data_IF_357131012298
#
_entry.id   IF_357131012298
#
_cell.length_a   1.000
_cell.length_b   1.000
_cell.length_c   1.000
_cell.angle_alpha   90.00
_cell.angle_beta   90.00
_cell.angle_gamma   90.00
#
_symmetry.space_group_name_H-M   'P 1'
#
loop_
_entity.id
_entity.type
_entity.pdbx_description
1 polymer ?
#
# COMPACT_ATOMS: atom_id res chain seq x y z
N UNK A 1 -41.87 31.69 -13.47
CA UNK A 1 -41.40 31.24 -12.35
C UNK A 1 -40.70 31.73 -11.42
N UNK A 2 -40.91 31.89 -10.47
CA UNK A 2 -39.77 33.15 -9.72
C UNK A 2 -39.38 32.54 -8.70
N UNK A 3 -37.99 32.40 -9.81
CA UNK A 3 -36.28 31.70 -9.35
C UNK A 3 -35.65 32.49 -7.87
N UNK A 4 -36.47 33.41 -7.39
CA UNK A 4 -35.76 34.03 -6.76
C UNK A 4 -36.63 34.46 -5.22
N UNK A 5 -36.26 34.31 -4.00
CA UNK A 5 -37.12 34.12 -2.79
C UNK A 5 -36.22 34.79 -2.03
N UNK A 6 -37.19 35.99 -1.45
CA UNK A 6 -36.65 37.17 -0.38
C UNK A 6 -36.88 36.11 1.16
N UNK A 7 -35.44 36.35 1.68
CA UNK A 7 -35.45 35.34 2.88
C UNK A 7 -34.54 36.16 4.15
N UNK A 8 -35.29 36.23 5.47
CA UNK A 8 -34.68 37.86 6.16
C UNK A 8 -33.89 35.94 7.20
N UNK A 9 -32.61 36.71 7.52
CA UNK A 9 -31.58 36.28 8.33
C UNK A 9 -30.78 37.00 8.95
N UNK A 10 -31.16 36.67 10.34
CA UNK A 10 -31.03 37.56 11.44
C UNK A 10 -31.35 39.13 11.46
N UNK A 11 -32.34 39.59 10.98
CA UNK A 11 -32.97 40.91 10.85
C UNK A 11 -32.59 41.38 9.11
N UNK A 12 -31.55 40.85 8.43
CA UNK A 12 -31.19 41.05 7.27
C UNK A 12 -31.61 40.49 5.86
N UNK A 13 -32.18 41.16 5.12
CA UNK A 13 -33.12 40.88 4.36
C UNK A 13 -32.35 40.09 2.88
N UNK A 14 -32.51 38.77 2.32
CA UNK A 14 -31.51 38.24 1.21
C UNK A 14 -32.31 37.73 0.55
N UNK A 15 -31.65 37.51 -1.04
CA UNK A 15 -32.42 36.72 -1.79
C UNK A 15 -31.65 35.77 -1.98
N UNK A 16 -32.40 34.51 -2.12
CA UNK A 16 -32.12 33.30 -2.23
C UNK A 16 -32.82 32.77 -3.87
N UNK A 17 -31.53 32.29 -4.88
CA UNK A 17 -31.51 32.28 -5.97
C UNK A 17 -31.51 30.78 -6.10
N UNK A 18 -33.11 29.69 -7.06
CA UNK A 18 -32.75 28.51 -7.49
C UNK A 18 -33.49 28.59 -8.80
N UNK A 19 -32.57 27.76 -9.74
CA UNK A 19 -32.98 27.63 -11.08
C UNK A 19 -33.55 26.27 -11.20
N UNK A 20 -34.60 26.09 -12.24
CA UNK A 20 -35.24 24.79 -12.60
C UNK A 20 -34.55 24.38 -13.61
N UNK A 21 -33.85 23.71 -14.20
CA UNK A 21 -33.54 23.05 -15.40
C UNK A 21 -33.54 21.16 -15.52
N UNK A 22 -34.36 20.96 -16.48
CA UNK A 22 -34.13 19.23 -16.35
C UNK A 22 -35.30 18.46 -15.36
N UNK A 23 -35.67 19.18 -14.98
CA UNK A 23 -36.71 18.21 -13.87
C UNK A 23 -35.54 18.79 -12.42
N UNK A 24 -34.52 19.52 -12.20
CA UNK A 24 -33.56 19.46 -11.03
C UNK A 24 -33.94 20.96 -10.51
N UNK A 25 -34.04 20.93 -9.04
CA UNK A 25 -34.02 22.64 -8.15
C UNK A 25 -32.46 22.81 -8.18
N UNK A 26 -31.38 23.50 -8.87
CA UNK A 26 -30.19 23.95 -8.25
C UNK A 26 -30.45 25.57 -7.28
N UNK A 27 -29.54 25.20 -6.45
CA UNK A 27 -29.48 26.71 -5.80
C UNK A 27 -28.60 26.84 -6.10
N UNK A 28 -28.63 28.22 -6.50
CA UNK A 28 -27.35 29.07 -7.65
C UNK A 28 -26.66 29.91 -6.41
N UNK A 29 -26.88 30.63 -5.33
CA UNK A 29 -26.66 31.08 -3.95
C UNK A 29 -27.71 32.19 -3.27
N UNK A 30 -27.26 32.84 -2.40
CA UNK A 30 -28.25 33.57 -1.43
C UNK A 30 -27.33 35.63 -1.93
N UNK A 31 -28.40 36.11 -1.85
CA UNK A 31 -27.76 37.48 -2.18
C UNK A 31 -27.99 38.66 -1.86
N UNK A 32 -27.57 39.42 -1.45
CA UNK A 32 -27.83 41.05 -0.40
C UNK A 32 -29.02 41.73 -1.12
N UNK A 33 -28.67 41.99 -2.54
CA UNK A 33 -29.62 42.80 -3.71
C UNK A 33 -30.18 41.80 -4.55
N UNK A 34 -31.53 42.40 -4.81
CA UNK A 34 -32.59 41.87 -6.20
C UNK A 34 -31.74 42.13 -7.40
N UNK A 35 -30.64 42.39 -7.51
CA UNK A 35 -30.43 42.85 -9.24
C UNK A 35 -29.03 41.77 -9.44
N UNK A 36 -28.59 41.41 -8.50
CA UNK A 36 -27.36 40.61 -8.32
C UNK A 36 -28.17 38.97 -8.42
N UNK A 37 -29.01 38.85 -7.77
CA UNK A 37 -30.23 37.47 -8.01
C UNK A 37 -30.40 37.18 -9.34
N UNK A 38 -30.94 38.72 -9.87
CA UNK A 38 -31.45 38.66 -11.31
C UNK A 38 -30.48 38.65 -12.18
N UNK A 39 -28.83 39.34 -12.06
CA UNK A 39 -27.77 38.74 -12.87
C UNK A 39 -27.69 36.93 -12.88
N UNK A 40 -27.56 37.18 -11.66
CA UNK A 40 -27.05 35.26 -11.41
C UNK A 40 -27.75 34.58 -12.11
N UNK A 41 -29.51 34.49 -12.39
CA UNK A 41 -30.43 34.05 -13.19
C UNK A 41 -29.88 33.98 -14.42
N UNK A 42 -29.82 35.34 -14.95
CA UNK A 42 -29.77 35.54 -16.39
C UNK A 42 -28.30 34.83 -16.85
N UNK A 43 -27.35 34.76 -15.90
CA UNK A 43 -25.85 34.13 -16.22
C UNK A 43 -26.48 32.59 -16.44
N UNK A 44 -27.58 31.87 -15.90
CA UNK A 44 -27.31 31.03 -15.40
C UNK A 44 -28.30 29.84 -17.08
N UNK A 45 -29.08 31.03 -17.06
CA UNK A 45 -29.75 30.42 -18.07
C UNK A 45 -28.86 31.07 -19.54
N UNK A 46 -28.50 31.79 -19.34
CA UNK A 46 -27.44 31.98 -20.75
C UNK A 46 -26.39 30.84 -20.74
N UNK A 47 -25.86 30.31 -19.57
CA UNK A 47 -25.30 28.84 -19.74
C UNK A 47 -25.98 27.33 -20.02
N UNK A 48 -27.16 27.52 -19.94
CA UNK A 48 -27.98 26.59 -20.46
C UNK A 48 -28.27 26.18 -21.62
N UNK A 49 -28.76 28.01 -22.41
CA UNK A 49 -29.32 27.81 -23.48
C UNK A 49 -28.08 28.13 -24.30
N UNK A 50 -26.64 28.47 -24.37
CA UNK A 50 -25.74 28.72 -25.24
C UNK A 50 -25.05 27.55 -24.84
N UNK A 51 -24.62 26.51 -26.08
CA UNK A 51 -23.47 25.53 -26.41
C UNK A 51 -21.81 25.85 -26.04
N UNK A 52 -21.44 26.55 -25.45
CA UNK A 52 -19.95 26.87 -24.27
C UNK A 52 -19.42 25.84 -23.61
N UNK A 53 -18.39 25.73 -23.58
CA UNK A 53 -17.35 24.66 -22.73
C UNK A 53 -17.32 25.74 -21.31
N UNK A 54 -17.01 24.85 -20.42
CA UNK A 54 -16.56 25.27 -18.94
C UNK A 54 -15.50 26.09 -19.07
N UNK A 55 -14.50 26.52 -19.85
CA UNK A 55 -13.68 27.56 -20.10
C UNK A 55 -13.97 28.95 -21.19
N UNK A 56 -15.05 28.62 -21.85
CA UNK A 56 -15.65 29.60 -22.36
C UNK A 56 -16.70 30.50 -21.87
N UNK A 57 -17.53 29.75 -20.57
CA UNK A 57 -18.48 29.84 -20.06
C UNK A 57 -18.29 31.74 -19.38
N UNK A 58 -19.00 32.63 -19.95
CA UNK A 58 -18.88 34.02 -19.22
C UNK A 58 -20.04 34.11 -18.09
N UNK A 59 -19.38 34.76 -16.89
CA UNK A 59 -20.23 35.10 -15.44
C UNK A 59 -19.37 36.11 -14.59
N UNK A 60 -20.16 36.32 -13.43
CA UNK A 60 -19.60 37.40 -12.79
C UNK A 60 -20.17 37.24 -11.49
N UNK A 61 -21.30 36.24 -11.46
CA UNK A 61 -21.73 36.45 -9.80
C UNK A 61 -21.91 35.05 -10.11
N UNK A 62 -21.98 34.63 -10.85
CA UNK A 62 -22.52 33.22 -10.72
C UNK A 62 -21.48 32.01 -10.34
N UNK A 63 -21.13 31.08 -9.25
CA UNK A 63 -19.54 30.88 -8.54
C UNK A 63 -19.30 29.76 -9.52
N UNK A 64 -18.28 29.36 -10.04
CA UNK A 64 -18.15 28.58 -10.87
C UNK A 64 -17.79 26.74 -10.78
N UNK A 65 -18.47 26.82 -9.34
CA UNK A 65 -18.70 25.13 -9.01
C UNK A 65 -20.66 24.75 -9.96
N UNK A 66 -21.24 26.34 -9.70
CA UNK A 66 -22.32 26.45 -10.30
C UNK A 66 -22.72 26.04 -11.98
N UNK A 67 -21.20 26.66 -12.90
CA UNK A 67 -21.14 26.75 -14.26
C UNK A 67 -20.91 25.52 -14.53
N UNK A 68 -20.15 24.19 -13.78
CA UNK A 68 -19.36 23.41 -14.21
C UNK A 68 -20.67 22.60 -14.01
N UNK A 69 -21.52 22.53 -12.84
CA UNK A 69 -22.59 21.63 -12.76
C UNK A 69 -23.94 21.78 -13.65
N UNK A 70 -24.26 23.18 -14.00
CA UNK A 70 -25.10 23.59 -15.22
C UNK A 70 -24.87 22.76 -16.39
N UNK A 71 -23.47 23.21 -16.87
CA UNK A 71 -23.05 22.83 -18.07
C UNK A 71 -22.94 21.46 -17.99
N UNK A 72 -22.41 20.40 -17.03
CA UNK A 72 -22.49 19.17 -16.91
C UNK A 72 -23.94 18.75 -17.24
N UNK A 73 -25.44 19.42 -16.68
CA UNK A 73 -26.41 18.74 -17.01
C UNK A 73 -27.19 19.36 -17.75
N UNK A 74 -26.83 20.36 -18.61
CA UNK A 74 -27.26 20.63 -20.08
C UNK A 74 -26.34 19.86 -20.91
N UNK A 75 -25.17 19.41 -21.27
CA UNK A 75 -24.40 18.31 -22.17
C UNK A 75 -24.92 17.02 -21.78
N UNK A 76 -24.57 16.84 -20.24
CA UNK A 76 -24.83 15.35 -20.21
C UNK A 76 -26.05 14.75 -19.41
N UNK A 77 -26.75 15.43 -19.18
CA UNK A 77 -28.04 15.23 -18.59
C UNK A 77 -28.21 14.96 -17.04
N UNK A 78 -27.11 14.57 -16.42
CA UNK A 78 -27.12 14.14 -15.21
C UNK A 78 -26.70 15.74 -14.47
N UNK A 79 -26.94 15.56 -12.84
CA UNK A 79 -26.80 16.59 -11.66
C UNK A 79 -25.86 15.61 -11.02
N UNK A 80 -25.06 16.57 -10.68
CA UNK A 80 -23.68 16.35 -9.38
C UNK A 80 -23.86 17.40 -8.33
N UNK A 81 -24.04 17.49 -7.21
CA UNK A 81 -23.87 18.27 -6.26
C UNK A 81 -22.35 19.16 -6.69
N UNK A 82 -21.34 18.21 -6.66
CA UNK A 82 -20.22 18.89 -6.58
C UNK A 82 -19.73 19.00 -8.47
N UNK A 83 -18.82 20.04 -8.76
CA UNK A 83 -18.53 20.27 -10.07
C UNK A 83 -17.57 19.26 -10.56
N UNK A 84 -18.35 18.20 -10.97
CA UNK A 84 -18.34 17.12 -12.12
C UNK A 84 -18.90 17.67 -13.31
N UNK A 85 -18.15 17.11 -14.02
CA UNK A 85 -18.51 17.07 -15.60
C UNK A 85 -17.74 15.18 -16.28
N UNK A 86 -19.61 15.17 -16.99
CA UNK A 86 -18.87 13.53 -17.38
C UNK A 86 -18.33 13.88 -19.03
N UNK A 87 -17.79 13.23 -19.11
CA UNK A 87 -17.22 12.69 -20.49
C UNK A 87 -17.62 11.13 -20.78
N UNK A 88 -16.80 10.82 -22.25
CA UNK A 88 -17.57 9.13 -22.38
C UNK A 88 -17.18 7.63 -21.48
N UNK A 89 -15.79 8.12 -21.30
CA UNK A 89 -15.34 7.35 -20.58
C UNK A 89 -14.46 7.09 -19.52
N UNK A 90 -14.49 8.32 -19.05
CA UNK A 90 -13.96 9.20 -17.90
C UNK A 90 -14.65 10.62 -17.26
N UNK A 91 -14.57 11.06 -16.18
CA UNK A 91 -14.74 12.53 -15.92
C UNK A 91 -13.92 13.50 -15.17
N UNK A 92 -14.09 14.59 -15.49
CA UNK A 92 -13.48 15.86 -14.75
C UNK A 92 -13.92 16.18 -13.41
N UNK A 93 -13.02 16.55 -12.61
CA UNK A 93 -13.94 16.89 -11.26
C UNK A 93 -13.08 18.35 -10.91
N UNK A 94 -13.57 19.44 -11.29
CA UNK A 94 -12.74 20.69 -10.96
C UNK A 94 -12.62 21.52 -9.62
N UNK A 95 -11.81 21.41 -9.28
CA UNK A 95 -11.34 22.82 -8.05
C UNK A 95 -11.48 23.99 -8.16
N UNK A 96 -10.98 24.60 -9.44
CA UNK A 96 -11.03 25.96 -10.37
C UNK A 96 -11.17 26.04 -11.59
N UNK A 97 -11.29 26.99 -12.19
CA UNK A 97 -11.41 27.15 -13.51
C UNK A 97 -9.77 26.37 -13.70
N UNK A 98 -8.89 26.62 -12.98
CA UNK A 98 -7.27 26.44 -14.05
C UNK A 98 -6.69 24.54 -13.24
N UNK A 99 -8.08 24.07 -12.61
CA UNK A 99 -7.41 22.46 -12.17
C UNK A 99 -8.91 21.85 -11.94
N UNK A 100 -8.51 20.80 -12.86
CA UNK A 100 -9.52 20.19 -13.51
C UNK A 100 -8.63 18.48 -13.07
N UNK A 101 -9.14 17.74 -11.89
CA UNK A 101 -8.73 16.53 -11.70
C UNK A 101 -9.59 15.06 -12.73
N UNK A 102 -8.70 14.53 -13.41
CA UNK A 102 -9.35 13.42 -14.35
C UNK A 102 -9.35 12.39 -13.75
N UNK A 103 -10.91 12.01 -13.35
CA UNK A 103 -10.55 10.24 -13.29
C UNK A 103 -11.77 9.06 -13.69
N UNK A 104 -11.34 8.08 -13.97
CA UNK A 104 -12.12 7.06 -14.31
C UNK A 104 -13.15 6.66 -13.70
N UNK A 105 -14.31 6.09 -14.32
CA UNK A 105 -15.71 6.32 -13.80
C UNK A 105 -16.04 5.36 -12.43
N UNK A 106 -14.90 4.51 -12.51
CA UNK A 106 -15.61 3.29 -11.35
C UNK A 106 -15.04 3.95 -9.97
N UNK A 107 -14.29 5.72 -9.81
CA UNK A 107 -14.57 6.52 -8.90
C UNK A 107 -16.00 7.95 -8.66
N UNK A 108 -16.87 7.83 -9.67
CA UNK A 108 -17.70 8.50 -9.83
C UNK A 108 -18.76 8.97 -8.83
N UNK A 109 -18.94 7.85 -8.39
CA UNK A 109 -20.46 7.72 -7.07
C UNK A 109 -19.61 8.18 -6.09
N UNK A 110 -18.09 7.75 -6.01
CA UNK A 110 -17.21 8.29 -4.55
C UNK A 110 -17.48 10.04 -4.67
N UNK A 111 -16.79 9.95 -5.67
CA UNK A 111 -15.96 12.31 -5.89
C UNK A 111 -17.80 12.41 -5.96
N UNK A 112 -19.10 12.09 -6.48
CA UNK A 112 -19.93 12.86 -6.44
C UNK A 112 -20.89 13.00 -4.99
N UNK A 113 -20.38 12.18 -4.02
CA UNK A 113 -20.41 12.10 -2.68
C UNK A 113 -19.73 12.94 -1.98
N UNK A 114 -18.56 12.67 -2.35
CA UNK A 114 -17.10 13.55 -1.02
C UNK A 114 -16.59 14.54 -2.08
N UNK A 115 -16.86 15.39 -1.50
CA UNK A 115 -16.16 17.21 -2.04
C UNK A 115 -14.82 16.60 -1.96
N UNK A 116 -13.60 16.73 -2.85
CA UNK A 116 -12.38 17.25 -2.91
C UNK A 116 -12.12 18.46 -2.60
N UNK A 117 -10.70 18.65 -1.48
CA UNK A 117 -10.45 19.69 -0.80
C UNK A 117 -8.91 19.86 -1.04
N UNK A 118 -8.55 20.94 -1.56
CA UNK A 118 -7.02 21.09 -1.86
C UNK A 118 -6.68 21.89 -0.83
N UNK A 119 -5.41 21.12 -0.42
CA UNK A 119 -4.58 22.49 0.44
C UNK A 119 -3.42 22.20 -0.06
N UNK A 120 -2.36 23.24 -0.26
CA UNK A 120 -1.24 23.16 -1.14
C UNK A 120 -1.16 22.54 -2.15
N UNK A 121 -0.49 21.42 -2.03
CA UNK A 121 -0.43 20.71 -3.68
C UNK A 121 -1.24 19.10 -3.11
N UNK A 122 -2.04 18.96 -1.85
CA UNK A 122 -2.47 17.77 -1.82
C UNK A 122 -3.85 17.99 -2.03
N UNK A 123 -4.58 16.90 -2.36
CA UNK A 123 -6.42 16.64 -2.74
C UNK A 123 -6.63 16.11 -2.07
N UNK A 124 -7.54 15.68 -0.91
CA UNK A 124 -8.37 14.98 0.23
C UNK A 124 -9.59 14.84 0.29
N UNK A 125 -10.56 13.96 0.83
CA UNK A 125 -11.64 13.87 0.71
C UNK A 125 -12.40 14.09 2.40
N UNK A 126 -12.99 14.46 2.78
CA UNK A 126 -13.08 14.88 4.03
C UNK A 126 -15.05 14.09 4.27
N UNK A 127 -14.92 12.86 5.14
CA UNK A 127 -15.96 12.05 5.30
C UNK A 127 -15.67 11.97 7.51
N UNK A 128 -17.31 12.77 7.67
CA UNK A 128 -17.44 13.40 8.95
C UNK A 128 -16.39 13.86 9.56
N UNK A 129 -15.19 12.96 10.65
CA UNK A 129 -14.13 13.44 11.49
C UNK A 129 -12.78 13.29 10.81
N UNK A 130 -13.11 12.29 9.27
CA UNK A 130 -11.81 11.51 8.89
C UNK A 130 -11.44 12.15 7.37
N UNK A 131 -10.40 13.09 7.34
CA UNK A 131 -9.82 13.16 6.01
C UNK A 131 -9.01 11.97 5.09
N UNK A 132 -9.10 11.72 4.12
CA UNK A 132 -8.36 10.59 3.42
C UNK A 132 -7.82 11.87 2.37
N UNK A 133 -6.56 11.14 2.05
CA UNK A 133 -5.81 11.50 0.74
C UNK A 133 -6.34 10.92 -0.60
N UNK A 134 -6.96 11.34 -1.87
CA UNK A 134 -7.36 11.01 -2.82
C UNK A 134 -6.06 10.01 -3.39
N UNK A 135 -4.99 9.94 -3.16
CA UNK A 135 -4.28 9.02 -3.65
C UNK A 135 -4.38 7.34 -3.10
N UNK A 136 -5.01 7.63 -1.61
CA UNK A 136 -5.52 6.45 -0.82
C UNK A 136 -6.27 6.15 -1.96
N UNK A 137 -7.53 6.42 -2.77
CA UNK A 137 -8.56 5.87 -3.47
C UNK A 137 -8.18 5.36 -4.68
N UNK A 138 -6.74 6.15 -5.04
CA UNK A 138 -6.40 5.48 -6.35
C UNK A 138 -4.97 3.92 -6.12
N UNK A 139 -4.93 3.75 -4.97
CA UNK A 139 -4.12 2.56 -4.37
C UNK A 139 -2.83 3.24 -3.87
N UNK A 140 -2.57 4.52 -4.30
CA UNK A 140 -1.02 5.11 -4.05
C UNK A 140 -0.99 5.70 -2.42
N UNK A 141 0.27 5.40 -1.52
CA UNK A 141 0.49 5.70 -0.08
C UNK A 141 0.40 7.22 -0.53
N UNK A 142 0.10 8.12 0.41
CA UNK A 142 -0.05 9.29 0.57
C UNK A 142 1.22 10.29 0.72
N UNK A 143 2.21 9.36 1.61
CA UNK A 143 3.73 9.68 1.39
C UNK A 143 4.70 9.07 0.15
N UNK A 144 4.03 8.54 -0.90
CA UNK A 144 4.99 8.53 -2.33
C UNK A 144 5.09 9.71 -3.05
N UNK A 145 5.82 9.43 -3.77
CA UNK A 145 6.77 10.62 -4.30
C UNK A 145 6.41 10.58 -6.02
N UNK A 146 6.20 11.81 -6.50
CA UNK A 146 5.95 12.06 -7.47
C UNK A 146 7.21 11.45 -8.41
N UNK A 147 7.18 10.80 -9.44
CA UNK A 147 8.48 10.71 -10.43
C UNK A 147 9.92 9.31 -9.88
N UNK A 148 8.52 9.18 -8.66
CA UNK A 148 10.27 8.11 -7.53
C UNK A 148 9.14 6.60 -7.02
N UNK A 149 7.94 6.91 -6.66
CA UNK A 149 6.90 6.10 -6.34
C UNK A 149 5.83 5.41 -7.37
N UNK A 150 5.25 6.94 -8.18
CA UNK A 150 4.84 6.82 -8.92
C UNK A 150 4.91 8.04 -9.79
N UNK A 151 3.87 7.83 -11.27
CA UNK A 151 4.48 8.98 -12.67
C UNK A 151 3.46 9.21 -13.28
N UNK A 152 3.35 10.37 -13.80
CA UNK A 152 2.16 10.47 -14.30
C UNK A 152 2.30 10.73 -16.32
N UNK A 153 1.85 9.33 -17.27
CA UNK A 153 2.39 9.24 -18.24
C UNK A 153 2.80 10.08 -19.23
N UNK A 154 1.89 10.87 -19.18
CA UNK A 154 1.62 12.20 -20.32
C UNK A 154 1.64 13.78 -19.43
N UNK A 155 2.81 13.66 -17.88
CA UNK A 155 2.92 14.95 -17.24
C UNK A 155 1.99 15.51 -17.03
N UNK A 156 0.87 15.29 -17.34
CA UNK A 156 -0.06 15.94 -16.88
C UNK A 156 -0.46 15.53 -15.34
N UNK A 157 -0.17 16.43 -13.83
CA UNK A 157 -0.36 16.27 -12.65
C UNK A 157 -1.78 16.33 -12.04
N UNK A 158 -2.82 16.55 -13.11
CA UNK A 158 -3.80 16.02 -12.76
C UNK A 158 -5.07 15.46 -13.23
N UNK A 159 -4.06 14.56 -14.09
CA UNK A 159 -4.88 13.23 -14.91
C UNK A 159 -4.74 12.32 -14.04
N UNK A 160 -5.41 11.85 -13.15
CA UNK A 160 -5.71 10.48 -12.11
C UNK A 160 -6.02 9.42 -12.60
N UNK A 161 -6.63 9.24 -13.95
CA UNK A 161 -7.05 8.02 -14.78
C UNK A 161 -6.04 7.07 -14.52
N UNK A 162 -6.79 5.53 -14.64
CA UNK A 162 -5.57 4.21 -14.22
C UNK A 162 -4.78 4.43 -15.39
N UNK A 163 -5.06 4.77 -16.72
CA UNK A 163 -4.26 4.58 -18.07
C UNK A 163 -2.97 5.50 -17.92
N UNK A 164 -2.99 6.51 -17.23
CA UNK A 164 -2.11 7.61 -17.41
C UNK A 164 -1.59 7.66 -15.82
N UNK A 165 -1.94 7.01 -15.02
CA UNK A 165 -1.38 6.85 -13.64
C UNK A 165 -0.57 5.30 -13.21
N UNK A 166 0.64 5.67 -13.55
CA UNK A 166 1.99 4.58 -13.28
C UNK A 166 2.55 4.67 -11.44
N UNK A 167 1.76 3.34 -11.16
CA UNK A 167 2.46 3.09 -9.82
C UNK A 167 3.52 1.99 -9.83
N UNK A 168 5.12 2.54 -9.78
CA UNK A 168 6.47 2.16 -9.59
C UNK A 168 6.42 1.41 -8.19
N UNK A 169 5.92 1.94 -7.29
CA UNK A 169 5.99 1.62 -5.58
C UNK A 169 5.04 1.17 -5.35
N UNK A 170 3.94 0.30 -4.84
CA UNK A 170 2.81 0.12 -4.80
C UNK A 170 2.58 0.11 -2.91
N UNK A 171 3.83 -1.13 -2.62
CA UNK A 171 3.12 -1.04 -1.58
C UNK A 171 5.16 -1.17 -0.56
N UNK A 172 5.23 -0.75 0.42
CA UNK A 172 6.46 -0.53 1.35
C UNK A 172 7.29 -2.41 1.38
N UNK A 173 8.52 -2.11 1.29
CA UNK A 173 9.32 -3.40 1.05
C UNK A 173 9.08 -4.28 0.09
N UNK A 174 8.17 -4.15 -0.56
CA UNK A 174 7.89 -4.58 -2.14
C UNK A 174 8.75 -4.08 -3.03
N UNK A 175 9.53 -5.28 -3.72
CA UNK A 175 9.91 -4.52 -5.51
C UNK A 175 9.41 -5.84 -6.39
N UNK A 176 9.75 -5.52 -7.57
CA UNK A 176 9.82 -6.40 -8.34
C UNK A 176 11.46 -6.98 -8.74
N UNK A 177 11.10 -8.04 -9.22
CA UNK A 177 12.49 -8.91 -9.83
C UNK A 177 11.95 -9.76 -11.38
N UNK A 178 12.63 -9.43 -12.05
CA UNK A 178 12.63 -10.55 -13.51
C UNK A 178 13.51 -11.86 -13.35
N UNK A 179 12.63 -12.63 -13.78
CA UNK A 179 13.49 -14.24 -13.30
C UNK A 179 13.36 -14.70 -14.63
N UNK A 180 14.19 -14.67 -15.50
CA UNK A 180 13.61 -15.11 -17.49
C UNK A 180 12.74 -14.43 -17.54
N UNK A 181 11.14 -14.76 -17.88
CA UNK A 181 10.27 -14.67 -18.70
C UNK A 181 8.94 -14.07 -17.61
N UNK A 182 9.32 -14.52 -16.22
CA UNK A 182 8.63 -14.15 -15.37
C UNK A 182 8.92 -13.07 -14.16
N UNK A 183 8.06 -12.13 -14.04
CA UNK A 183 7.76 -11.18 -13.06
C UNK A 183 7.74 -11.82 -11.66
N UNK A 184 8.58 -11.44 -10.37
CA UNK A 184 8.56 -11.68 -9.28
C UNK A 184 8.37 -10.99 -8.25
N UNK A 185 7.80 -10.97 -7.04
CA UNK A 185 8.17 -9.95 -6.56
C UNK A 185 8.51 -10.20 -5.04
N UNK A 186 9.62 -9.39 -4.33
CA UNK A 186 10.32 -9.62 -3.12
C UNK A 186 9.90 -8.63 -2.28
N UNK A 187 9.55 -9.59 -1.20
CA UNK A 187 9.22 -8.76 -0.16
C UNK A 187 10.11 -8.64 0.80
N UNK A 188 11.07 -7.47 1.26
CA UNK A 188 12.28 -6.92 2.61
C UNK A 188 11.48 -6.00 3.75
N UNK A 189 12.22 -6.51 4.51
CA UNK A 189 12.27 -5.48 5.63
C UNK A 189 13.67 -4.92 6.20
N UNK A 190 13.71 -3.50 6.68
CA UNK A 190 15.31 -3.43 6.93
C UNK A 190 15.37 -2.92 8.05
N UNK A 191 16.49 -3.54 8.54
CA UNK A 191 17.07 -3.31 9.93
C UNK A 191 18.34 -4.01 10.85
N UNK A 192 19.13 -3.76 11.06
CA UNK A 192 19.91 -2.19 10.60
C UNK A 192 20.44 -3.30 8.85
N UNK A 193 20.31 -4.74 8.81
CA UNK A 193 20.43 -5.36 7.60
C UNK A 193 19.21 -5.60 6.90
N UNK A 194 18.92 -5.15 5.72
CA UNK A 194 17.90 -5.68 4.63
C UNK A 194 17.63 -7.15 4.87
N UNK A 195 16.36 -7.57 5.82
CA UNK A 195 16.06 -8.81 5.51
C UNK A 195 15.18 -9.02 4.95
N UNK A 196 15.44 -9.85 3.97
CA UNK A 196 14.46 -10.39 2.77
C UNK A 196 13.37 -11.52 3.57
N UNK A 197 11.98 -11.26 3.23
CA UNK A 197 11.03 -11.61 4.25
C UNK A 197 10.47 -13.30 2.74
N UNK A 198 10.95 -12.89 1.73
CA UNK A 198 10.58 -14.06 0.72
C UNK A 198 10.24 -13.17 -0.75
N UNK A 199 10.12 -14.26 -1.60
CA UNK A 199 9.92 -13.83 -3.17
C UNK A 199 8.74 -14.69 -3.35
N UNK A 200 7.58 -13.87 -3.65
CA UNK A 200 6.16 -14.19 -4.18
C UNK A 200 5.60 -14.26 -5.47
N UNK A 201 5.09 -14.81 -6.39
CA UNK A 201 4.43 -14.91 -7.94
C UNK A 201 3.40 -13.78 -7.72
N UNK A 202 2.82 -13.37 -6.56
CA UNK A 202 1.99 -12.56 -6.42
C UNK A 202 2.69 -11.16 -5.39
N UNK A 203 2.05 -9.98 -6.05
CA UNK A 203 2.41 -8.78 -5.38
C UNK A 203 1.81 -8.11 -4.26
N UNK A 204 0.51 -8.42 -4.04
CA UNK A 204 -0.23 -9.03 -3.14
C UNK A 204 0.25 -9.38 -2.03
N UNK A 205 0.72 -10.94 -2.26
CA UNK A 205 1.28 -11.64 -1.05
C UNK A 205 2.56 -11.30 -0.84
N UNK A 206 3.38 -10.61 -1.30
CA UNK A 206 4.21 -9.91 -1.20
C UNK A 206 4.35 -9.26 0.19
N UNK A 207 3.17 -7.97 -0.40
CA UNK A 207 2.94 -6.84 0.35
C UNK A 207 2.13 -7.73 1.88
N UNK A 208 1.35 -8.51 2.13
CA UNK A 208 0.89 -9.05 2.71
C UNK A 208 2.14 -9.85 4.43
N UNK A 209 3.21 -10.34 3.44
CA UNK A 209 4.09 -10.82 4.05
C UNK A 209 5.13 -9.85 5.11
N UNK A 210 4.64 -8.59 3.98
CA UNK A 210 5.30 -7.35 4.78
C UNK A 210 4.88 -6.90 5.88
N UNK A 211 3.35 -6.57 5.81
CA UNK A 211 2.48 -6.80 7.06
C UNK A 211 2.86 -7.74 8.08
N UNK A 212 2.77 -9.29 8.10
CA UNK A 212 3.15 -10.08 8.53
C UNK A 212 4.53 -9.72 9.29
N UNK A 213 5.67 -9.41 8.70
CA UNK A 213 6.76 -8.80 9.09
C UNK A 213 6.43 -7.72 10.29
N UNK A 214 5.59 -6.89 9.86
CA UNK A 214 5.98 -5.51 10.83
C UNK A 214 5.17 -6.24 12.05
N UNK A 215 4.28 -6.61 11.76
CA UNK A 215 3.14 -7.02 13.03
C UNK A 215 4.09 -8.06 14.01
N UNK A 216 4.71 -9.06 13.24
CA UNK A 216 5.73 -9.97 14.37
C UNK A 216 6.80 -8.35 14.80
N UNK A 217 7.27 -7.77 14.28
CA UNK A 217 8.52 -6.75 14.95
C UNK A 217 7.44 -5.84 16.24
N UNK A 218 6.33 -5.62 15.66
CA UNK A 218 5.83 -4.82 17.01
C UNK A 218 5.40 -5.91 18.40
N UNK A 219 5.04 -6.89 17.97
CA UNK A 219 4.58 -7.92 19.05
C UNK A 219 5.80 -8.22 19.78
N UNK A 220 7.00 -8.24 19.66
CA UNK A 220 8.54 -8.51 20.11
C UNK A 220 8.75 -7.12 20.89
N UNK A 221 8.19 -5.98 20.84
CA UNK A 221 8.23 -4.94 21.52
C UNK A 221 9.28 -4.15 20.98
N UNK A 222 9.38 -4.56 19.58
CA UNK A 222 10.73 -3.35 18.79
C UNK A 222 9.90 -2.45 18.79
N UNK A 223 10.23 -1.28 19.04
CA UNK A 223 9.75 0.18 18.93
C UNK A 223 10.01 1.15 17.33
N UNK A 224 9.48 0.49 16.35
CA UNK A 224 9.72 0.95 15.00
C UNK A 224 9.01 1.46 14.40
N UNK A 225 9.13 3.09 13.49
CA UNK A 225 8.33 3.50 12.91
C UNK A 225 7.74 2.46 11.74
N UNK A 226 7.57 1.59 11.76
CA UNK A 226 6.95 0.89 10.64
C UNK A 226 5.46 1.20 9.93
N UNK A 227 5.06 1.26 8.91
CA UNK A 227 4.02 1.08 8.87
C UNK A 227 3.29 0.03 7.60
N UNK A 228 2.14 -0.39 8.37
CA UNK A 228 1.45 -1.72 7.53
C UNK A 228 1.12 -1.45 6.02
N UNK A 229 1.43 -1.75 5.08
CA UNK A 229 0.64 -1.73 3.72
C UNK A 229 -0.72 -1.78 3.72
N UNK A 230 -1.79 -1.06 3.14
CA UNK A 230 -3.29 -1.09 2.93
C UNK A 230 -2.72 -1.88 1.20
N UNK A 231 -3.70 -3.66 1.64
CA UNK A 231 -3.82 -3.99 0.34
C UNK A 231 -5.86 -3.40 -0.02
N UNK A 232 -5.83 -3.39 -1.10
CA UNK A 232 -7.22 -2.98 -1.28
C UNK A 232 -7.18 -4.36 -3.08
N UNK A 233 -8.56 -4.25 -3.23
CA UNK A 233 -9.25 -5.00 -3.55
C UNK A 233 -8.92 -6.87 -3.17
N UNK A 234 -9.29 -6.75 -1.85
CA UNK A 234 -8.80 -8.13 -0.86
C UNK A 234 -10.16 -8.06 -0.07
N UNK A 235 -10.92 -9.32 0.44
CA UNK A 235 -11.59 -9.04 1.53
C UNK A 235 -10.57 -9.81 2.65
N UNK A 236 -11.52 -9.25 4.15
CA UNK A 236 -10.66 -9.09 4.99
C UNK A 236 -10.77 -11.01 5.30
N UNK A 237 -11.10 -11.79 4.87
CA UNK A 237 -11.18 -13.30 4.71
C UNK A 237 -9.96 -13.50 3.83
N UNK A 238 -10.19 -13.29 2.61
CA UNK A 238 -8.79 -13.36 1.52
C UNK A 238 -7.64 -12.89 2.54
N UNK A 239 -7.48 -11.87 3.00
CA UNK A 239 -6.41 -11.36 3.61
C UNK A 239 -5.63 -12.01 4.71
N UNK A 240 -6.79 -12.57 5.69
CA UNK A 240 -6.37 -13.50 6.53
C UNK A 240 -5.70 -14.92 5.97
N UNK A 241 -6.57 -15.77 5.08
CA UNK A 241 -5.86 -16.92 4.44
C UNK A 241 -4.62 -16.49 3.93
N UNK A 242 -3.95 -15.54 3.05
CA UNK A 242 -2.94 -15.16 2.89
C UNK A 242 -1.77 -14.84 3.83
N UNK A 243 -2.60 -13.90 4.96
CA UNK A 243 -1.68 -14.03 6.17
C UNK A 243 -1.60 -15.11 6.59
N UNK A 244 -2.28 -16.30 7.08
CA UNK A 244 -1.72 -17.17 7.68
C UNK A 244 -0.90 -18.44 6.99
N UNK A 245 -0.86 -18.38 5.86
CA UNK A 245 -0.24 -19.22 4.77
C UNK A 245 1.59 -18.66 5.19
N UNK A 246 1.71 -17.47 5.02
CA UNK A 246 3.04 -17.30 5.12
C UNK A 246 3.84 -17.69 6.26
N UNK A 247 5.04 -18.30 5.93
CA UNK A 247 5.73 -18.37 7.04
C UNK A 247 6.77 -17.20 6.90
N UNK A 248 7.21 -16.66 8.44
CA UNK A 248 8.15 -15.32 8.14
C UNK A 248 9.80 -16.18 8.24
N UNK A 249 10.98 -15.78 7.67
CA UNK A 249 12.30 -16.64 7.67
C UNK A 249 12.40 -16.33 9.01
N UNK A 250 13.50 -17.22 9.35
CA UNK A 250 14.20 -17.92 10.90
C UNK A 250 15.03 -16.68 10.82
N UNK A 251 15.43 -15.55 10.22
CA UNK A 251 16.76 -14.67 10.41
C UNK A 251 15.79 -13.33 10.62
N UNK A 252 15.03 -13.23 11.13
CA UNK A 252 13.58 -12.18 11.09
C UNK A 252 13.07 -13.01 12.83
N UNK A 253 12.42 -14.44 13.01
CA UNK A 253 11.61 -14.86 14.02
C UNK A 253 12.74 -15.73 14.83
N UNK A 254 14.10 -16.08 15.00
CA UNK A 254 15.09 -16.33 15.43
C UNK A 254 14.17 -18.31 15.91
N UNK A 255 12.70 -18.69 15.47
CA UNK A 255 12.30 -19.54 15.39
C UNK A 255 12.33 -20.47 14.25
N UNK A 256 12.92 -21.60 15.10
CA UNK A 256 13.47 -22.95 14.13
C UNK A 256 12.30 -23.62 13.25
N UNK A 257 12.36 -23.25 11.63
CA UNK A 257 11.58 -23.96 10.99
C UNK A 257 11.02 -25.34 11.69
N UNK A 258 9.65 -25.51 11.72
CA UNK A 258 9.12 -26.89 11.85
C UNK A 258 9.13 -28.34 10.91
N UNK A 259 9.42 -27.83 10.10
CA UNK A 259 9.46 -28.77 9.01
C UNK A 259 11.08 -29.11 8.36
N UNK A 260 12.24 -28.53 8.93
CA UNK A 260 13.60 -28.51 8.51
C UNK A 260 13.97 -30.31 8.28
N UNK A 261 14.01 -30.90 7.38
CA UNK A 261 14.38 -31.80 6.98
C UNK A 261 15.76 -31.94 6.96
N UNK A 262 15.88 -33.20 7.55
CA UNK A 262 17.16 -33.67 8.48
C UNK A 262 18.21 -32.64 8.48
N UNK A 263 18.98 -32.46 9.63
CA UNK A 263 19.93 -31.49 9.99
C UNK A 263 21.62 -32.07 9.21
N UNK A 264 21.97 -31.57 8.98
CA UNK A 264 23.26 -31.91 8.00
C UNK A 264 24.48 -32.44 9.24
N UNK A 265 24.77 -33.75 8.58
CA UNK A 265 25.24 -34.68 9.30
C UNK A 265 24.48 -35.37 10.27
N UNK A 266 23.52 -35.15 10.46
CA UNK A 266 22.59 -35.61 11.47
C UNK A 266 22.13 -37.21 10.67
N UNK A 267 22.31 -38.41 11.63
CA UNK A 267 21.53 -39.27 10.63
C UNK A 267 21.07 -40.46 11.93
N UNK A 268 19.91 -41.25 11.61
CA UNK A 268 18.41 -41.93 12.59
C UNK A 268 19.76 -43.45 12.47
N UNK A 269 19.52 -43.14 13.81
CA UNK A 269 20.59 -45.29 14.53
C UNK A 269 19.54 -45.64 15.13
N UNK A 270 19.66 -46.76 15.51
CA UNK A 270 18.70 -47.91 16.37
C UNK A 270 17.89 -47.21 17.50
N UNK A 271 19.57 -46.62 18.21
CA UNK A 271 19.31 -45.89 19.77
C UNK A 271 19.67 -44.40 19.75
N UNK A 272 19.47 -44.01 18.68
CA UNK A 272 19.50 -42.83 19.06
C UNK A 272 20.08 -41.71 17.49
N UNK A 273 20.20 -40.50 17.93
CA UNK A 273 20.79 -40.13 16.40
C UNK A 273 22.50 -39.99 16.48
N UNK A 274 23.31 -40.30 15.21
CA UNK A 274 24.26 -40.09 14.62
C UNK A 274 24.59 -38.99 13.94
N UNK A 275 25.71 -38.41 14.89
CA UNK A 275 26.09 -36.87 14.59
C UNK A 275 28.06 -37.67 13.65
N UNK A 276 27.76 -36.74 12.70
CA UNK A 276 29.18 -37.04 11.66
C UNK A 276 29.66 -35.46 11.06
N UNK A 277 30.75 -35.34 10.64
CA UNK A 277 31.43 -34.11 10.17
C UNK A 277 32.36 -35.03 9.39
N UNK A 278 32.60 -34.02 7.61
CA UNK A 278 33.49 -34.32 6.93
C UNK A 278 34.55 -33.89 7.11
N UNK A 279 35.88 -34.00 7.07
CA UNK A 279 37.55 -33.65 7.72
C UNK A 279 38.71 -34.30 6.84
N UNK A 280 39.01 -33.90 5.82
CA UNK A 280 39.82 -34.40 5.11
C UNK A 280 39.79 -35.60 4.37
N UNK A 281 39.05 -35.29 3.79
CA UNK A 281 38.13 -36.81 3.00
C UNK A 281 37.42 -38.06 3.31
N UNK A 282 37.20 -37.44 5.41
CA UNK A 282 36.82 -38.91 5.90
C UNK A 282 35.46 -38.05 6.72
N UNK A 283 34.89 -39.07 7.09
CA UNK A 283 33.35 -39.31 7.78
C UNK A 283 34.32 -39.15 9.34
N UNK A 284 34.27 -37.91 10.10
CA UNK A 284 34.73 -38.27 11.72
C UNK A 284 33.11 -38.18 11.98
N UNK A 285 32.86 -39.29 13.23
CA UNK A 285 31.86 -39.79 14.28
C UNK A 285 32.03 -38.23 15.02
N UNK A 286 30.70 -38.13 15.86
CA UNK A 286 31.09 -36.77 16.62
C UNK A 286 30.34 -37.72 18.05
N UNK A 287 29.64 -38.67 18.23
CA UNK A 287 28.80 -39.39 18.89
C UNK A 287 27.24 -39.87 18.12
N UNK A 288 26.90 -40.25 19.32
CA UNK A 288 25.14 -40.71 19.24
C UNK A 288 24.63 -39.82 20.40
N UNK A 289 23.63 -39.10 20.14
CA UNK A 289 22.88 -38.88 20.55
C UNK A 289 21.65 -38.70 20.89
N UNK A 290 20.52 -38.58 21.94
CA UNK A 290 19.26 -38.73 22.43
C UNK A 290 18.12 -38.17 21.27
N UNK A 291 18.41 -37.10 21.16
CA UNK A 291 17.44 -35.91 19.85
C UNK A 291 18.47 -35.52 18.50
N UNK A 292 17.44 -35.49 17.74
CA UNK A 292 18.11 -34.83 16.32
C UNK A 292 18.22 -33.75 16.70
N UNK A 293 17.99 -33.22 17.70
CA UNK A 293 18.75 -31.38 17.41
C UNK A 293 20.40 -31.50 18.61
N UNK A 294 20.16 -32.43 19.77
CA UNK A 294 21.60 -32.85 20.35
C UNK A 294 22.71 -32.83 18.92
N UNK A 295 22.34 -34.06 18.51
CA UNK A 295 22.97 -34.18 17.10
C UNK A 295 23.45 -33.10 16.56
N UNK A 296 22.70 -32.32 16.03
CA UNK A 296 22.69 -31.26 15.12
C UNK A 296 23.60 -29.99 15.88
N UNK A 297 23.59 -29.89 17.29
CA UNK A 297 24.69 -28.99 17.94
C UNK A 297 26.01 -29.99 17.93
N UNK A 298 25.79 -30.83 18.07
CA UNK A 298 26.97 -31.38 18.37
C UNK A 298 28.09 -31.00 16.85
N UNK A 299 27.17 -31.56 16.03
CA UNK A 299 27.62 -31.10 14.24
C UNK A 299 28.34 -29.77 14.37
N UNK A 300 27.71 -28.28 14.85
CA UNK A 300 27.95 -27.01 14.68
C UNK A 300 28.68 -27.03 14.94
N UNK A 301 28.85 -27.13 16.71
CA UNK A 301 30.18 -27.46 17.23
C UNK A 301 31.75 -27.67 16.77
N UNK A 302 31.61 -29.02 15.98
CA UNK A 302 32.79 -29.53 15.24
C UNK A 302 33.05 -28.67 13.95
N UNK A 303 31.91 -27.59 13.33
CA UNK A 303 32.19 -27.42 11.85
C UNK A 303 32.47 -26.08 12.55
N UNK A 304 32.15 -25.12 13.66
CA UNK A 304 33.04 -24.13 14.49
C UNK A 304 34.52 -24.82 14.70
N UNK A 305 35.08 -25.82 15.09
CA UNK A 305 35.85 -25.68 15.36
C UNK A 305 37.10 -25.89 14.55
N UNK A 306 36.14 -26.78 13.17
CA UNK A 306 37.15 -27.09 12.32
C UNK A 306 37.72 -25.60 11.00
N UNK A 307 36.33 -24.61 11.18
CA UNK A 307 36.16 -23.46 9.99
C UNK A 307 35.76 -22.23 11.09
N UNK A 308 35.78 -22.33 12.14
CA UNK A 308 35.58 -20.81 12.86
C UNK A 308 34.17 -20.49 12.55
N UNK A 309 33.83 -18.89 12.31
CA UNK A 309 33.06 -18.30 11.62
C UNK A 309 32.39 -18.96 10.30
N UNK A 310 33.25 -19.26 9.50
CA UNK A 310 33.08 -19.56 8.05
C UNK A 310 32.39 -21.07 7.92
N UNK A 311 32.36 -22.05 9.12
CA UNK A 311 31.78 -23.06 8.89
C UNK A 311 30.47 -22.91 9.08
N UNK A 312 29.51 -23.92 8.43
CA UNK A 312 28.20 -24.41 8.03
C UNK A 312 27.72 -24.53 9.85
N UNK A 313 26.02 -24.05 9.73
CA UNK A 313 25.97 -24.29 11.15
C UNK A 313 24.06 -24.56 11.07
N UNK A 314 23.90 -26.20 11.32
CA UNK A 314 22.38 -25.97 11.57
C UNK A 314 21.75 -25.37 12.24
N UNK A 315 20.31 -25.05 11.80
CA UNK A 315 19.30 -23.89 12.51
C UNK A 315 18.56 -24.70 13.73
N UNK A 316 19.44 -24.64 14.61
CA UNK A 316 18.86 -25.13 16.36
C UNK A 316 18.96 -24.53 17.16
N UNK A 317 18.30 -24.53 18.35
CA UNK A 317 18.00 -23.46 19.38
C UNK A 317 18.49 -24.28 20.66
N UNK A 318 19.37 -24.06 21.03
CA UNK A 318 20.36 -22.90 21.09
C UNK A 318 21.04 -23.32 20.36
N UNK A 319 22.02 -22.86 19.48
CA UNK A 319 23.23 -23.16 17.72
C UNK A 319 23.68 -24.00 18.84
N UNK A 320 25.02 -23.76 19.81
CA UNK A 320 25.65 -24.58 20.43
C UNK A 320 25.12 -25.19 22.02
N UNK A 321 25.92 -26.33 22.24
CA UNK A 321 25.50 -27.14 23.33
C UNK A 321 27.37 -27.42 23.68
N UNK A 322 27.47 -26.60 24.62
CA UNK A 322 29.20 -26.69 25.26
C UNK A 322 29.46 -28.20 26.04
N UNK A 323 28.41 -28.62 26.41
CA UNK A 323 28.38 -29.88 27.02
C UNK A 323 28.82 -30.97 26.77
N UNK A 324 29.17 -31.12 25.45
CA UNK A 324 29.90 -31.95 24.75
C UNK A 324 31.06 -31.42 24.20
N UNK A 325 31.78 -30.33 24.21
CA UNK A 325 33.02 -30.19 23.64
C UNK A 325 34.15 -30.87 23.69
N UNK A 326 34.63 -31.06 24.93
CA UNK A 326 35.44 -32.07 24.89
C UNK A 326 35.55 -33.38 24.27
N UNK A 327 34.68 -34.29 24.30
CA UNK A 327 34.41 -35.42 24.19
C UNK A 327 34.54 -35.04 22.09
N UNK A 328 33.86 -33.91 21.81
CA UNK A 328 34.15 -33.35 20.56
C UNK A 328 35.42 -32.99 19.65
N UNK A 329 36.37 -32.08 20.70
CA UNK A 329 37.57 -32.00 20.15
C UNK A 329 38.40 -33.23 20.33
N UNK A 330 38.11 -34.03 21.40
CA UNK A 330 38.35 -35.36 21.28
C UNK A 330 38.36 -36.26 20.15
N UNK A 331 37.73 -36.29 19.21
CA UNK A 331 36.75 -37.01 18.17
C UNK A 331 37.93 -36.97 16.95
N UNK A 332 37.79 -35.00 16.99
CA UNK A 332 38.40 -34.36 16.04
C UNK A 332 40.11 -34.78 15.94
N UNK A 333 40.80 -34.97 17.44
CA UNK A 333 42.22 -34.88 17.53
C UNK A 333 42.62 -36.21 16.93
N UNK A 334 41.92 -37.30 17.39
CA UNK A 334 41.83 -38.66 17.20
C UNK A 334 42.10 -39.03 15.48
N UNK A 335 40.94 -38.09 14.88
CA UNK A 335 41.40 -37.62 13.26
C UNK A 335 42.18 -37.14 12.64
N UNK A 336 43.01 -36.68 13.35
CA UNK A 336 44.38 -36.12 12.57
C UNK A 336 44.03 -34.17 12.64
N UNK A 337 43.13 -33.85 13.42
CA UNK A 337 42.81 -32.23 13.71
C UNK A 337 44.03 -32.11 15.02
N UNK A 338 44.51 -30.84 14.62
CA UNK A 338 44.86 -30.05 15.59
C UNK A 338 44.77 -28.76 15.93
N UNK A 339 44.14 -28.08 17.19
CA UNK A 339 44.62 -26.64 17.46
C UNK A 339 45.64 -26.09 17.00
N UNK A 340 45.53 -25.04 15.85
CA UNK A 340 46.31 -23.48 15.36
C UNK A 340 46.80 -23.26 16.45
#
# INVERSE_FOLDING_TARGET
MKYIYPINVNGKLYYQVNFFYKSKKIYLGRYSSIADAQITINEATDIVETMCSIKQAKYTLLSFNKVVILINLRDNGTYFKNPIYLYEDYFGYYISSDIELLFDLIHLFFFATYKIYKRGNLFYTQHTFTQSSILNRLGIVPSSRINIDYKFKNNNPFDFRSDNLEVLKRYYGVSAIEKGEKTLYQARISKPNTIIIGIFESEIKAAIAYNKAVDYLKSVGMQYKLNSNVIFYITKKEYDIIYDEIELPYKLTNKVPQNAKKFRGVVIHKSGFKACIGYKGKSVYLGLFSTEIRAAQAYNLASYILKGHKGYRNPVSPIFNFSDQAKIIDALKRSGWRPN
#
